data_IF_988382692963
#
_entry.id   IF_988382692963
#
_cell.length_a   1.000
_cell.length_b   1.000
_cell.length_c   1.000
_cell.angle_alpha   90.00
_cell.angle_beta   90.00
_cell.angle_gamma   90.00
#
_symmetry.space_group_name_H-M   'P 1'
#
loop_
_entity.id
_entity.type
_entity.pdbx_description
1 polymer ?
#
# COMPACT_ATOMS: atom_id res chain seq x y z
N UNK A 1 -3.91 10.46 24.02
CA UNK A 1 -4.44 10.35 22.45
C UNK A 1 -5.38 10.34 22.57
N UNK A 2 -6.44 11.06 21.46
CA UNK A 2 -7.34 11.21 21.35
C UNK A 2 -8.22 10.13 21.14
N UNK A 3 -9.25 9.61 21.35
CA UNK A 3 -9.76 8.09 21.19
C UNK A 3 -10.49 8.14 20.29
N UNK A 4 -11.38 9.13 19.26
CA UNK A 4 -11.90 9.63 18.15
C UNK A 4 -11.37 9.76 17.27
N UNK A 5 -9.61 10.26 16.99
CA UNK A 5 -9.21 10.49 16.14
C UNK A 5 -8.48 9.45 15.23
N UNK A 6 -8.40 8.47 15.95
CA UNK A 6 -8.13 7.02 15.63
C UNK A 6 -8.83 6.70 14.17
N UNK A 7 -10.35 6.29 15.09
CA UNK A 7 -11.57 5.89 14.26
C UNK A 7 -11.84 6.89 13.26
N UNK A 8 -11.65 8.02 13.43
CA UNK A 8 -12.03 8.93 12.04
C UNK A 8 -10.54 8.65 11.29
N UNK A 9 -9.68 8.47 11.45
CA UNK A 9 -8.63 7.94 10.47
C UNK A 9 -8.82 6.80 9.45
N UNK A 10 -9.30 5.91 10.43
CA UNK A 10 -9.45 4.24 9.90
C UNK A 10 -10.63 4.70 8.79
N UNK A 11 -11.99 5.03 9.17
CA UNK A 11 -13.03 5.00 8.50
C UNK A 11 -12.98 6.30 6.93
N UNK A 12 -11.74 7.05 7.15
CA UNK A 12 -11.28 7.77 5.83
C UNK A 12 -10.80 7.37 5.03
N UNK A 13 -9.70 6.21 5.71
CA UNK A 13 -8.98 5.29 4.98
C UNK A 13 -9.68 4.56 4.12
N UNK A 14 -10.66 3.47 5.21
CA UNK A 14 -11.26 2.53 4.36
C UNK A 14 -12.53 3.75 2.81
N UNK A 15 -13.34 4.54 3.51
CA UNK A 15 -13.81 5.51 2.05
C UNK A 15 -12.88 5.26 0.71
N UNK A 16 -11.45 5.66 1.40
CA UNK A 16 -10.92 6.56 0.34
C UNK A 16 -10.66 4.73 -0.64
N UNK A 17 -10.25 3.57 -0.05
CA UNK A 17 -9.81 2.73 -0.80
C UNK A 17 -10.76 2.16 -1.45
N UNK A 18 -11.51 1.97 -0.60
CA UNK A 18 -13.61 1.53 -1.28
C UNK A 18 -13.82 3.00 -2.68
N UNK A 19 -13.61 3.79 -2.64
CA UNK A 19 -13.79 4.94 -3.55
C UNK A 19 -12.81 4.70 -4.76
N UNK A 20 -11.62 4.31 -4.63
CA UNK A 20 -10.45 3.98 -5.25
C UNK A 20 -10.84 3.18 -6.22
N UNK A 21 -11.58 1.74 -5.39
CA UNK A 21 -11.76 0.38 -6.14
C UNK A 21 -13.10 0.60 -7.04
N UNK A 22 -14.19 1.40 -6.60
CA UNK A 22 -15.04 1.98 -7.57
C UNK A 22 -14.68 2.56 -8.69
N UNK A 23 -13.73 3.59 -8.61
CA UNK A 23 -13.40 4.19 -10.01
C UNK A 23 -12.67 3.86 -10.87
N UNK A 24 -11.82 2.48 -10.23
CA UNK A 24 -11.02 1.48 -10.78
C UNK A 24 -11.86 1.01 -11.79
N UNK A 25 -13.21 0.40 -10.86
CA UNK A 25 -14.54 -0.41 -12.15
C UNK A 25 -15.31 0.47 -12.47
N UNK A 26 -15.33 1.94 -12.76
CA UNK A 26 -15.95 2.92 -13.21
C UNK A 26 -17.45 3.32 -12.94
N UNK A 27 -17.22 2.76 -11.51
CA UNK A 27 -18.26 3.10 -10.72
C UNK A 27 -18.11 4.76 -10.27
N UNK A 28 -19.32 5.28 -10.67
CA UNK A 28 -19.32 6.80 -10.15
C UNK A 28 -19.32 7.44 -8.46
N UNK A 29 -18.11 7.86 -8.08
CA UNK A 29 -17.74 8.28 -6.97
C UNK A 29 -17.95 9.26 -6.54
N UNK A 30 -18.76 9.92 -5.18
CA UNK A 30 -19.23 10.84 -5.26
C UNK A 30 -18.50 11.29 -3.85
N UNK A 31 -17.69 11.84 -3.16
CA UNK A 31 -16.79 12.05 -2.08
C UNK A 31 -18.11 12.74 -1.02
N UNK A 32 -18.16 12.08 0.36
CA UNK A 32 -18.79 13.35 1.33
C UNK A 32 -17.77 14.51 1.60
N UNK A 33 -18.72 15.28 2.33
CA UNK A 33 -17.96 16.43 2.40
C UNK A 33 -16.28 16.64 3.00
N UNK A 34 -16.54 15.69 4.60
CA UNK A 34 -15.40 15.41 4.68
C UNK A 34 -14.19 14.49 4.21
N UNK A 35 -14.64 13.66 3.43
CA UNK A 35 -13.39 12.88 2.43
C UNK A 35 -12.98 13.83 1.21
N UNK A 36 -13.68 14.75 0.48
CA UNK A 36 -13.85 15.31 -0.57
C UNK A 36 -12.23 16.07 -0.48
N UNK A 37 -11.51 16.32 0.49
CA UNK A 37 -10.05 16.92 0.06
C UNK A 37 -9.31 15.58 0.10
N UNK A 38 -9.52 14.80 0.57
CA UNK A 38 -8.66 13.61 -0.01
C UNK A 38 -9.07 12.81 -1.18
N UNK A 39 -10.03 13.13 -1.59
CA UNK A 39 -10.31 12.25 -2.81
C UNK A 39 -9.63 13.37 -4.20
N UNK A 40 -9.70 14.53 -3.94
CA UNK A 40 -8.93 15.24 -5.31
C UNK A 40 -7.71 15.28 -5.68
N UNK A 41 -7.70 14.56 -6.91
CA UNK A 41 -6.42 14.18 -7.99
C UNK A 41 -6.20 12.91 -7.50
N UNK A 42 -6.83 12.62 -6.68
CA UNK A 42 -7.28 10.53 -7.12
C UNK A 42 -7.56 10.08 -8.22
N UNK A 43 -8.42 10.12 -8.80
CA UNK A 43 -8.85 10.18 -9.91
C UNK A 43 -8.09 9.79 -11.31
N UNK A 44 -7.70 11.68 -11.38
CA UNK A 44 -6.53 11.51 -12.55
C UNK A 44 -5.33 11.10 -12.41
N UNK A 45 -4.72 10.51 -11.20
CA UNK A 45 -3.71 10.09 -10.94
C UNK A 45 -4.10 8.51 -11.08
N UNK A 46 -4.86 7.85 -10.95
CA UNK A 46 -5.36 6.74 -11.16
C UNK A 46 -5.23 6.54 -12.76
N UNK A 47 -6.13 7.23 -13.32
CA UNK A 47 -6.16 7.54 -14.73
C UNK A 47 -4.80 7.26 -15.57
N UNK A 48 -3.69 7.99 -15.19
CA UNK A 48 -2.49 8.57 -15.73
C UNK A 48 -1.93 6.90 -14.93
N UNK A 49 -1.69 6.27 -14.16
CA UNK A 49 -1.34 5.29 -13.67
C UNK A 49 -1.99 3.85 -14.43
N UNK A 50 -2.93 3.94 -14.87
CA UNK A 50 -3.81 2.80 -15.65
C UNK A 50 -4.04 2.81 -16.99
N UNK A 51 -2.96 4.41 -17.57
CA UNK A 51 -3.24 4.21 -18.94
C UNK A 51 -2.20 3.63 -19.96
N UNK A 52 -2.58 2.62 -21.00
CA UNK A 52 -2.62 1.78 -21.76
C UNK A 52 -2.48 0.36 -21.20
N UNK A 53 -2.57 0.31 -19.81
CA UNK A 53 -2.07 -0.77 -19.08
C UNK A 53 -3.72 -1.69 -18.44
N UNK A 54 -3.22 -2.44 -17.46
CA UNK A 54 -4.57 -3.37 -16.75
C UNK A 54 -4.43 -3.71 -15.47
N UNK A 55 -5.26 -3.53 -15.06
CA UNK A 55 -5.61 -3.80 -13.57
C UNK A 55 -6.01 -5.36 -13.59
N UNK A 56 -5.06 -6.12 -12.61
CA UNK A 56 -5.23 -7.52 -12.42
C UNK A 56 -5.57 -8.22 -10.91
N UNK A 57 -5.37 -7.04 -9.85
CA UNK A 57 -6.16 -6.79 -8.46
C UNK A 57 -6.34 -5.92 -8.12
N UNK A 58 -7.61 -5.21 -7.47
CA UNK A 58 -7.94 -4.37 -6.85
C UNK A 58 -9.22 -5.22 -5.99
N UNK A 59 -8.61 -5.21 -4.43
CA UNK A 59 -8.94 -5.52 -3.11
C UNK A 59 -8.88 -6.99 -3.52
N UNK A 60 -9.13 -7.35 -4.65
CA UNK A 60 -9.60 -8.62 -5.05
C UNK A 60 -9.27 -9.16 -6.37
N UNK A 61 -8.91 -10.12 -6.71
CA UNK A 61 -8.78 -10.84 -8.27
C UNK A 61 -9.74 -9.75 -9.65
N UNK A 62 -9.06 -9.00 -9.93
CA UNK A 62 -10.05 -7.81 -11.11
C UNK A 62 -9.68 -8.45 -12.32
N UNK A 63 -11.21 -9.22 -13.18
CA UNK A 63 -11.16 -9.86 -14.24
C UNK A 63 -9.79 -11.39 -13.82
N UNK A 64 -9.85 -12.15 -12.59
CA UNK A 64 -9.13 -12.81 -13.03
C UNK A 64 -9.83 -14.22 -12.18
N UNK A 65 -10.53 -14.95 -13.19
CA UNK A 65 -11.42 -16.17 -12.23
C UNK A 65 -10.42 -17.12 -11.67
N UNK A 66 -9.32 -17.30 -11.94
CA UNK A 66 -8.00 -18.29 -12.14
C UNK A 66 -7.85 -17.82 -10.29
N UNK A 67 -8.41 -16.25 -9.81
CA UNK A 67 -7.48 -16.56 -8.25
C UNK A 67 -8.36 -15.77 -7.66
N UNK A 68 -9.98 -16.78 -8.00
CA UNK A 68 -11.14 -16.18 -7.15
C UNK A 68 -11.15 -17.59 -5.82
N UNK A 69 -10.11 -18.39 -6.08
CA UNK A 69 -10.03 -19.24 -4.74
C UNK A 69 -9.26 -18.16 -3.83
N UNK A 70 -8.82 -17.55 -3.86
CA UNK A 70 -7.85 -16.51 -3.32
C UNK A 70 -9.21 -15.77 -2.25
N UNK A 71 -10.53 -15.19 -2.54
CA UNK A 71 -11.50 -14.68 -2.00
C UNK A 71 -11.58 -15.43 -1.34
N UNK A 72 -12.28 -14.72 0.04
CA UNK A 72 -12.63 -15.50 1.49
C UNK A 72 -14.63 -15.55 0.88
N UNK A 73 -15.20 -16.03 1.66
CA UNK A 73 -16.49 -16.54 1.44
C UNK A 73 -17.36 -14.76 2.15
N UNK A 74 -16.06 -13.71 3.06
CA UNK A 74 -16.38 -12.13 3.24
C UNK A 74 -16.10 -11.58 1.80
N UNK A 75 -15.82 -12.32 1.01
CA UNK A 75 -15.69 -11.04 -0.39
C UNK A 75 -14.33 -10.18 -0.43
N UNK A 76 -13.47 -10.80 0.46
CA UNK A 76 -12.03 -10.11 1.01
C UNK A 76 -10.85 -11.40 0.10
N UNK A 77 -10.18 -10.09 -0.75
CA UNK A 77 -9.04 -11.19 -1.50
C UNK A 77 -7.81 -11.47 -0.72
N UNK A 78 -7.28 -12.37 -0.28
CA UNK A 78 -5.90 -12.34 0.40
C UNK A 78 -5.02 -13.57 -0.28
N UNK A 79 -3.51 -12.57 -0.32
CA UNK A 79 -2.71 -12.91 -0.73
C UNK A 79 -1.63 -14.00 0.72
N UNK A 80 -0.96 -14.83 0.37
CA UNK A 80 0.02 -15.76 1.31
C UNK A 80 1.26 -16.05 1.10
N UNK A 81 2.02 -16.26 2.04
CA UNK A 81 3.30 -16.66 1.79
C UNK A 81 3.99 -18.04 3.03
N UNK A 82 4.07 -18.63 2.24
CA UNK A 82 4.67 -20.00 3.54
C UNK A 82 5.99 -20.70 2.83
N UNK A 83 6.78 -20.23 3.97
CA UNK A 83 8.20 -21.26 3.17
C UNK A 83 8.49 -22.74 4.13
N UNK A 84 8.45 -23.28 3.37
CA UNK A 84 8.45 -25.30 3.51
C UNK A 84 9.96 -24.91 4.33
N UNK A 85 10.78 -24.47 4.54
CA UNK A 85 12.01 -24.69 4.76
C UNK A 85 11.68 -24.27 6.38
N UNK A 86 11.42 -22.97 6.69
CA UNK A 86 11.69 -22.65 8.10
C UNK A 86 9.83 -22.94 8.85
N UNK A 87 8.73 -23.18 7.85
CA UNK A 87 7.81 -23.33 8.50
C UNK A 87 6.86 -22.15 8.83
N UNK A 88 7.48 -20.95 8.57
CA UNK A 88 7.13 -19.88 8.74
C UNK A 88 5.84 -19.39 7.38
N UNK A 89 4.39 -18.50 8.15
CA UNK A 89 3.60 -17.85 7.25
C UNK A 89 2.92 -16.78 7.55
N UNK A 90 2.79 -15.98 6.66
CA UNK A 90 1.64 -15.17 6.77
C UNK A 90 0.94 -14.67 5.39
N UNK A 91 -0.06 -13.83 5.95
CA UNK A 91 -1.21 -13.43 4.85
C UNK A 91 -1.37 -11.72 4.79
N UNK A 92 -1.88 -11.61 3.95
CA UNK A 92 -2.51 -9.96 3.81
C UNK A 92 -3.56 -9.56 2.59
N UNK A 93 -4.27 -8.34 2.83
CA UNK A 93 -4.76 -8.11 1.34
C UNK A 93 -4.20 -7.29 0.94
N UNK A 94 -3.50 -7.20 -0.40
CA UNK A 94 -2.91 -5.96 -0.97
C UNK A 94 -3.97 -5.70 -1.92
N UNK A 95 -3.68 -3.87 -2.03
CA UNK A 95 -4.75 -3.16 -2.27
C UNK A 95 -4.91 -2.95 -3.92
N UNK A 96 -3.98 -3.06 -4.50
CA UNK A 96 -3.97 -3.38 -6.53
C UNK A 96 -2.40 -3.63 -6.66
N UNK A 97 -2.87 -4.40 -7.82
CA UNK A 97 -1.90 -4.87 -9.07
C UNK A 97 -1.93 -4.97 -9.95
N UNK A 98 -1.25 -4.16 -11.14
CA UNK A 98 -1.19 -3.70 -12.52
C UNK A 98 -0.48 -3.71 -13.16
N UNK A 99 -0.38 -4.26 -14.53
CA UNK A 99 0.13 -4.07 -15.40
C UNK A 99 0.41 -2.99 -16.52
N UNK A 100 1.64 -2.10 -16.38
CA UNK A 100 1.53 -0.58 -16.54
C UNK A 100 2.01 -0.80 -18.81
N UNK A 101 1.57 0.47 -19.12
CA UNK A 101 2.29 0.06 -20.35
C UNK A 101 3.12 0.09 -21.00
N UNK A 102 4.29 -0.18 -20.18
CA UNK A 102 5.65 -1.01 -20.67
C UNK A 102 5.50 -2.77 -20.58
N UNK A 103 4.13 -2.68 -20.08
CA UNK A 103 4.11 -4.31 -19.35
C UNK A 103 5.28 -4.69 -18.03
N UNK A 104 5.54 -3.67 -17.20
CA UNK A 104 5.82 -4.11 -16.06
C UNK A 104 4.24 -4.33 -14.67
N UNK A 105 4.75 -5.08 -14.47
CA UNK A 105 3.73 -5.69 -12.89
C UNK A 105 4.16 -4.64 -11.47
N UNK A 106 3.34 -3.95 -11.32
CA UNK A 106 3.01 -3.54 -10.14
C UNK A 106 2.31 -3.33 -9.20
N UNK A 107 3.11 -3.61 -7.78
CA UNK A 107 2.40 -3.85 -6.98
C UNK A 107 2.04 -2.52 -6.18
N UNK A 108 1.34 -1.87 -5.91
CA UNK A 108 0.99 -1.24 -5.24
C UNK A 108 -0.34 -0.80 -4.31
N UNK A 109 -0.02 0.16 -3.07
CA UNK A 109 -0.78 0.23 -1.96
C UNK A 109 -0.87 1.71 -1.83
N UNK A 110 -2.14 2.31 -1.24
CA UNK A 110 -2.91 3.02 -0.69
C UNK A 110 -2.81 3.47 0.53
N UNK A 111 -2.41 5.15 0.57
CA UNK A 111 -2.34 5.69 2.01
C UNK A 111 -3.69 6.65 1.92
N UNK A 112 -4.15 6.77 2.90
CA UNK A 112 -4.33 8.67 4.04
C UNK A 112 -3.10 8.87 4.61
N UNK A 113 -3.50 10.33 4.44
CA UNK A 113 -2.26 10.51 5.30
C UNK A 113 -3.11 12.52 5.71
N UNK A 114 -3.03 12.66 6.69
CA UNK A 114 -3.24 14.31 7.25
C UNK A 114 -2.07 14.91 6.91
N UNK A 115 -0.93 14.35 6.56
CA UNK A 115 0.29 15.06 5.87
C UNK A 115 1.13 14.72 5.04
N UNK A 116 2.04 14.83 4.96
CA UNK A 116 3.02 14.65 3.20
C UNK A 116 3.68 13.04 4.03
N UNK A 117 3.91 12.55 3.00
CA UNK A 117 4.72 11.41 2.81
C UNK A 117 6.68 12.18 2.15
N UNK A 118 7.34 11.60 2.07
CA UNK A 118 8.38 12.08 2.00
C UNK A 118 9.54 10.34 1.88
N UNK A 119 10.21 10.28 0.83
CA UNK A 119 11.13 8.92 0.53
C UNK A 119 12.58 9.50 0.66
N UNK A 120 12.79 10.82 1.31
CA UNK A 120 13.98 11.66 1.59
C UNK A 120 13.94 12.11 2.96
N UNK A 121 14.64 12.22 4.04
CA UNK A 121 14.77 13.45 4.98
C UNK A 121 14.65 14.90 4.31
N UNK A 122 14.37 16.06 4.95
CA UNK A 122 14.23 17.17 4.54
C UNK A 122 15.76 17.45 4.45
N UNK A 123 16.16 18.68 3.50
CA UNK A 123 17.99 19.03 4.00
C UNK A 123 17.65 20.33 4.68
N UNK A 124 18.81 20.78 5.56
CA UNK A 124 18.70 21.66 6.18
C UNK A 124 18.22 23.04 5.17
N UNK A 125 18.99 23.10 3.54
CA UNK A 125 18.46 24.08 3.26
C UNK A 125 17.38 24.06 2.31
N UNK A 126 16.59 23.06 3.10
CA UNK A 126 15.29 23.68 2.50
C UNK A 126 13.95 24.78 2.89
N UNK A 127 13.71 25.60 2.08
CA UNK A 127 13.04 26.71 2.44
C UNK A 127 11.54 26.17 2.48
N UNK A 128 11.16 25.52 3.71
CA UNK A 128 9.99 24.54 4.27
C UNK A 128 10.33 25.20 6.05
N UNK A 129 8.84 25.53 5.88
CA UNK A 129 7.77 26.10 7.65
C UNK A 129 8.52 24.52 8.11
N UNK A 130 8.72 24.88 9.83
CA UNK A 130 9.58 23.92 10.58
C UNK A 130 7.89 22.99 11.02
N UNK A 131 6.60 23.15 10.36
CA UNK A 131 5.46 22.39 10.49
C UNK A 131 5.84 21.66 9.41
N UNK A 132 5.57 21.66 8.03
CA UNK A 132 5.74 21.18 7.18
C UNK A 132 7.10 19.86 7.30
N UNK A 133 8.20 20.58 7.68
CA UNK A 133 9.86 19.69 7.57
C UNK A 133 9.24 18.61 9.07
N UNK A 134 8.32 18.81 10.03
CA UNK A 134 8.23 18.00 10.84
C UNK A 134 7.45 16.65 10.43
N UNK A 135 6.36 17.22 9.57
CA UNK A 135 5.69 16.27 8.69
C UNK A 135 6.06 15.68 7.66
N UNK A 136 7.17 15.86 6.96
CA UNK A 136 8.02 15.48 5.99
C UNK A 136 8.63 14.31 6.66
N UNK A 137 9.56 14.71 7.62
CA UNK A 137 10.45 13.81 8.47
C UNK A 137 9.50 12.86 8.69
N UNK A 138 8.04 12.68 9.62
CA UNK A 138 7.15 11.97 9.94
C UNK A 138 6.98 10.52 8.45
N UNK A 139 6.94 11.30 7.54
CA UNK A 139 6.38 11.35 6.04
C UNK A 139 7.62 10.09 5.77
N UNK A 140 8.81 9.89 6.22
CA UNK A 140 9.78 8.81 6.36
C UNK A 140 9.91 7.92 6.58
N UNK A 141 9.26 7.77 7.77
CA UNK A 141 8.75 6.22 8.66
C UNK A 141 7.68 5.63 8.07
N UNK A 142 7.05 6.83 7.82
CA UNK A 142 5.56 5.91 7.29
C UNK A 142 5.88 5.48 5.58
N UNK A 143 7.08 6.32 4.95
CA UNK A 143 7.34 5.65 3.47
C UNK A 143 8.04 3.88 4.01
N UNK A 144 8.87 4.09 5.00
CA UNK A 144 9.18 2.73 5.14
C UNK A 144 8.59 1.83 5.53
N UNK A 145 7.94 2.46 6.37
CA UNK A 145 6.43 1.27 6.67
C UNK A 145 6.42 0.11 5.97
N UNK A 146 5.49 1.03 5.00
CA UNK A 146 4.80 0.59 4.12
C UNK A 146 5.32 -0.52 2.87
N UNK A 147 6.93 0.39 2.46
CA UNK A 147 8.01 -0.76 1.82
C UNK A 147 7.75 -1.85 2.18
N UNK A 148 7.97 -1.95 3.72
CA UNK A 148 8.47 -3.45 4.27
C UNK A 148 6.84 -3.73 3.94
N UNK A 149 5.77 -3.50 4.39
CA UNK A 149 4.33 -3.95 4.02
C UNK A 149 4.01 -4.65 2.11
N UNK A 150 4.89 -3.47 1.53
CA UNK A 150 4.49 -4.07 0.23
C UNK A 150 5.71 -5.00 -0.17
N UNK A 151 7.08 -5.24 0.47
CA UNK A 151 8.20 -6.08 0.21
C UNK A 151 7.05 -7.91 0.34
N UNK A 152 6.29 -7.54 1.57
CA UNK A 152 5.47 -8.81 2.32
C UNK A 152 4.23 -9.23 1.50
N UNK A 153 3.77 -8.48 0.71
CA UNK A 153 2.54 -8.37 -0.36
C UNK A 153 3.08 -9.08 -1.45
N UNK A 154 4.81 -8.28 -2.40
CA UNK A 154 5.32 -9.14 -3.37
C UNK A 154 5.14 -10.49 -2.70
N UNK A 155 6.17 -10.83 -1.71
CA UNK A 155 6.78 -12.60 -1.48
C UNK A 155 5.38 -13.13 -1.43
N UNK A 156 3.94 -12.89 -0.73
CA UNK A 156 2.66 -13.53 -1.26
C UNK A 156 1.98 -13.71 -2.28
N UNK A 157 2.07 -12.32 -3.50
CA UNK A 157 1.33 -12.23 -4.55
C UNK A 157 2.06 -13.34 -5.48
N UNK A 158 3.63 -13.00 -5.91
CA UNK A 158 4.35 -14.07 -6.65
C UNK A 158 4.20 -15.39 -6.30
N UNK A 159 3.85 -15.94 -4.75
CA UNK A 159 4.11 -17.12 -4.31
C UNK A 159 2.55 -17.73 -4.82
N UNK A 160 1.50 -16.84 -4.59
CA UNK A 160 -0.02 -17.61 -4.75
C UNK A 160 -0.54 -17.24 -6.14
N UNK A 161 -0.17 -16.24 -6.61
CA UNK A 161 -1.14 -15.55 -8.68
C UNK A 161 -0.08 -16.34 -9.38
N UNK A 162 1.08 -16.59 -9.25
CA UNK A 162 2.31 -16.95 -10.70
C UNK A 162 2.58 -15.97 -11.50
N UNK A 163 2.81 -14.51 -10.34
CA UNK A 163 3.27 -13.55 -11.34
C UNK A 163 4.88 -13.43 -11.32
N UNK A 164 5.47 -11.91 -11.75
CA UNK A 164 6.07 -11.49 -11.42
C UNK A 164 6.19 -10.04 -10.95
N UNK A 165 5.93 -9.45 -9.59
CA UNK A 165 6.03 -8.09 -9.43
C UNK A 165 7.51 -7.01 -9.83
N UNK A 166 6.99 -5.85 -10.72
CA UNK A 166 8.92 -5.64 -11.16
C UNK A 166 9.14 -4.47 -10.08
N UNK A 167 8.09 -3.50 -9.70
CA UNK A 167 8.10 -2.56 -9.01
C UNK A 167 7.02 -2.32 -8.16
N UNK A 168 6.87 -1.76 -6.98
CA UNK A 168 6.24 -1.50 -5.85
C UNK A 168 5.73 0.21 -5.61
N UNK A 169 4.76 0.19 -5.75
CA UNK A 169 4.38 1.86 -5.46
C UNK A 169 3.54 2.10 -4.24
N UNK A 170 3.70 2.97 -3.47
CA UNK A 170 2.85 4.17 -2.68
C UNK A 170 1.79 5.16 -3.35
N UNK A 171 0.52 5.04 -3.17
CA UNK A 171 -0.29 6.29 -3.61
C UNK A 171 -1.09 6.38 -2.17
N UNK A 172 -0.39 7.99 -1.86
CA UNK A 172 -0.44 8.72 -1.13
C UNK A 172 -1.57 9.88 -1.10
N UNK A 173 -2.61 9.99 -0.53
CA UNK A 173 -3.43 10.80 -0.63
C UNK A 173 -3.48 11.33 0.89
N UNK A 174 -3.65 13.12 0.08
CA UNK A 174 -3.42 14.25 1.41
C UNK A 174 -4.60 15.29 1.37
N UNK A 175 -4.85 16.25 2.11
CA UNK A 175 -5.65 17.02 1.69
C UNK A 175 -5.22 17.99 1.70
N UNK A 176 -3.99 18.41 1.51
CA UNK A 176 -2.61 19.57 1.25
C UNK A 176 -2.97 19.62 -0.11
N UNK A 177 -3.22 21.07 -0.35
CA UNK A 177 -2.74 21.26 -2.37
C UNK A 177 -1.71 20.96 -2.67
N UNK A 178 -0.53 21.41 -2.09
CA UNK A 178 1.01 21.02 -2.37
C UNK A 178 1.51 19.44 -2.53
N UNK A 179 0.97 18.71 -1.42
CA UNK A 179 1.09 17.40 -1.36
C UNK A 179 -0.26 16.29 -2.12
N UNK A 180 -1.06 16.91 -3.09
CA UNK A 180 -2.46 16.18 -3.64
C UNK A 180 -1.96 15.15 -4.18
N UNK A 181 -2.19 13.92 -3.73
CA UNK A 181 -2.08 12.23 -4.53
C UNK A 181 -0.64 11.90 -5.11
N UNK A 182 0.45 11.93 -3.84
CA UNK A 182 1.81 11.51 -4.13
C UNK A 182 2.16 10.17 -4.47
N UNK A 183 2.59 10.03 -5.40
CA UNK A 183 3.26 8.60 -5.81
C UNK A 183 4.74 8.22 -5.59
N UNK A 184 5.14 7.27 -5.01
CA UNK A 184 6.33 7.35 -4.59
C UNK A 184 6.85 5.21 -5.09
N UNK A 185 7.62 5.67 -6.53
CA UNK A 185 7.64 4.19 -6.97
C UNK A 185 9.41 3.95 -6.35
N UNK A 186 9.43 3.01 -6.60
CA UNK A 186 10.72 1.45 -6.34
C UNK A 186 11.00 0.78 -7.21
N UNK A 187 11.78 0.77 -7.48
CA UNK A 187 12.49 -0.60 -8.67
C UNK A 187 12.93 -1.90 -7.90
N UNK A 188 13.22 -2.95 -8.57
CA UNK A 188 13.54 -4.28 -8.22
C UNK A 188 14.61 -4.28 -7.48
N UNK A 189 15.87 -3.50 -7.46
CA UNK A 189 17.17 -3.20 -6.55
C UNK A 189 16.75 -2.54 -4.90
N UNK A 190 15.78 -1.93 -5.16
CA UNK A 190 15.18 -1.13 -3.99
C UNK A 190 13.67 -2.21 -3.05
N UNK A 191 13.20 -2.99 -3.81
CA UNK A 191 12.12 -3.88 -3.10
C UNK A 191 12.87 -5.32 -2.88
N UNK A 192 14.35 -5.62 -3.48
CA UNK A 192 14.90 -6.86 -3.17
C UNK A 192 15.60 -6.78 -1.37
N UNK A 193 15.81 -5.09 -1.21
CA UNK A 193 16.74 -4.85 0.18
C UNK A 193 15.32 -5.00 0.98
N UNK A 194 13.91 -4.56 0.88
CA UNK A 194 12.87 -4.52 1.72
C UNK A 194 12.30 -6.12 1.99
N UNK A 195 12.38 -6.87 0.52
CA UNK A 195 12.48 -8.26 0.55
C UNK A 195 13.00 -8.90 2.14
N UNK A 196 14.29 -9.00 1.74
CA UNK A 196 15.41 -8.95 3.17
C UNK A 196 15.24 -8.58 4.27
N UNK A 197 14.70 -7.66 4.30
CA UNK A 197 13.93 -7.16 5.76
C UNK A 197 12.92 -7.42 6.09
N UNK A 198 12.03 -7.68 5.04
CA UNK A 198 10.60 -8.06 5.86
C UNK A 198 10.81 -9.82 6.09
N UNK A 199 11.49 -10.28 5.69
CA UNK A 199 12.16 -11.99 6.29
C UNK A 199 12.61 -11.66 7.23
N UNK A 200 13.88 -11.21 7.57
CA UNK A 200 14.47 -11.28 8.35
C UNK A 200 13.25 -10.63 9.58
N UNK A 201 12.30 -10.05 9.40
CA UNK A 201 11.44 -9.95 10.40
C UNK A 201 10.39 -10.69 10.58
N UNK A 202 10.00 -11.51 10.07
CA UNK A 202 9.10 -12.93 10.00
C UNK A 202 9.63 -13.72 10.62
N UNK A 203 11.22 -14.09 10.16
CA UNK A 203 11.94 -14.69 10.96
C UNK A 203 12.13 -14.39 12.56
N UNK A 204 12.19 -13.35 13.09
CA UNK A 204 12.73 -12.78 14.40
C UNK A 204 11.15 -12.80 14.77
N UNK A 205 10.00 -13.02 14.25
CA UNK A 205 8.95 -12.90 14.91
C UNK A 205 8.32 -14.45 15.51
N UNK A 206 9.10 -15.39 14.71
CA UNK A 206 8.24 -16.46 15.02
C UNK A 206 9.00 -17.48 15.84
N UNK A 207 10.80 -16.65 15.87
CA UNK A 207 11.60 -17.40 16.86
C UNK A 207 11.85 -16.59 18.41
N UNK A 208 11.60 -15.34 18.15
CA UNK A 208 11.66 -14.36 19.21
C UNK A 208 10.58 -14.23 19.89
N UNK A 209 9.88 -13.38 19.19
CA UNK A 209 8.43 -12.76 19.54
C UNK A 209 7.41 -13.49 20.57
N UNK A 210 6.85 -14.33 19.27
CA UNK A 210 5.72 -15.26 19.16
C UNK A 210 6.29 -16.25 20.85
N UNK A 211 7.44 -17.13 20.86
CA UNK A 211 7.38 -17.58 21.74
C UNK A 211 7.74 -17.32 22.96
N UNK A 212 8.03 -15.31 23.20
CA UNK A 212 8.04 -15.16 24.41
C UNK A 212 6.94 -14.23 24.36
N UNK A 213 6.12 -14.58 23.76
CA UNK A 213 4.18 -13.94 24.04
C UNK A 213 3.50 -14.91 24.67
N UNK A 214 3.98 -16.31 24.42
CA UNK A 214 3.35 -17.33 24.57
C UNK A 214 4.12 -18.01 26.10
N UNK A 215 4.71 -17.24 26.98
CA UNK A 215 5.33 -17.31 28.23
C UNK A 215 4.97 -16.68 29.29
N UNK A 216 4.35 -15.66 28.53
CA UNK A 216 3.90 -14.07 29.68
C UNK A 216 2.51 -14.55 30.13
#
# INVERSE_FOLDING_TARGET
MNPGAADAAAARGTWIHEATENHIRGLKVVPPEAYAPFWTGVPERMDELLEGGRVLWSERPYNQPKWSKYVGDDGVGRIFYYDENTKHGYAGCCDLIYMDNNAEIVLADFKTSAGPYSARFPNKKSNVDEKTKKALISGVFKVKKTRLQLAAYKLAAEACLGIKINKTQIIVSTPIEDYQTQVFTFGETEVEKDELAWLALVDKFFNEVRPAAAQS
#
